data_IF_409952931100
#
_entry.id   IF_409952931100
#
_cell.length_a   1.000
_cell.length_b   1.000
_cell.length_c   1.000
_cell.angle_alpha   90.00
_cell.angle_beta   90.00
_cell.angle_gamma   90.00
#
_symmetry.space_group_name_H-M   'P 1'
#
loop_
_entity.id
_entity.type
_entity.pdbx_description
1 polymer ?
#
# COMPACT_ATOMS: atom_id res chain seq x y z
N UNK A 1 -26.78 -55.79 -13.83
CA UNK A 1 -27.20 -54.82 -12.50
C UNK A 1 -26.06 -54.21 -12.54
N UNK A 2 -26.21 -52.61 -13.24
CA UNK A 2 -24.93 -51.98 -12.85
C UNK A 2 -25.33 -50.85 -11.71
N UNK A 3 -25.03 -51.09 -10.44
CA UNK A 3 -24.96 -50.41 -9.21
C UNK A 3 -24.93 -48.89 -9.72
N UNK A 4 -25.84 -47.75 -9.95
CA UNK A 4 -25.61 -46.36 -10.08
C UNK A 4 -25.57 -46.27 -8.51
N UNK A 5 -23.65 -46.00 -8.20
CA UNK A 5 -23.48 -45.57 -7.12
C UNK A 5 -23.95 -43.74 -7.04
N UNK A 6 -24.64 -43.65 -6.06
CA UNK A 6 -25.47 -41.93 -6.10
C UNK A 6 -24.31 -41.32 -5.19
N UNK A 7 -23.16 -40.67 -6.32
CA UNK A 7 -22.05 -40.03 -5.96
C UNK A 7 -23.24 -38.55 -4.68
N UNK A 8 -22.87 -38.84 -3.92
CA UNK A 8 -23.28 -37.86 -2.47
C UNK A 8 -23.11 -36.61 -2.54
N UNK A 9 -23.31 -35.49 -2.59
CA UNK A 9 -22.63 -33.91 -2.76
C UNK A 9 -21.98 -34.18 -1.25
N UNK A 10 -21.15 -33.82 -1.36
CA UNK A 10 -20.32 -32.99 -0.38
C UNK A 10 -21.60 -31.94 0.37
N UNK A 11 -21.06 -31.77 1.45
CA UNK A 11 -22.05 -30.51 2.50
C UNK A 11 -21.59 -29.31 1.83
N UNK A 12 -23.00 -28.23 2.14
CA UNK A 12 -22.48 -27.04 1.36
C UNK A 12 -21.20 -25.98 2.06
N UNK A 13 -20.87 -26.42 3.13
CA UNK A 13 -19.68 -25.90 3.82
C UNK A 13 -18.65 -26.50 3.18
N UNK A 14 -18.36 -27.70 3.15
CA UNK A 14 -17.03 -28.01 2.42
C UNK A 14 -16.96 -27.65 0.87
N UNK A 15 -18.23 -27.22 0.35
CA UNK A 15 -18.16 -26.89 -1.08
C UNK A 15 -17.77 -25.18 -1.51
N UNK A 16 -18.28 -24.86 -0.32
CA UNK A 16 -18.11 -23.15 0.32
C UNK A 16 -16.01 -23.18 -0.10
N UNK A 17 -15.91 -24.10 1.10
CA UNK A 17 -14.46 -24.02 1.42
C UNK A 17 -13.52 -24.21 0.33
N UNK A 18 -14.21 -25.23 -0.50
CA UNK A 18 -12.98 -25.48 -2.16
C UNK A 18 -13.41 -24.53 -2.70
N UNK A 19 -14.67 -23.44 -2.95
CA UNK A 19 -15.01 -22.60 -4.05
C UNK A 19 -13.88 -21.53 -3.27
N UNK A 20 -13.66 -21.43 -2.12
CA UNK A 20 -12.35 -20.18 -1.59
C UNK A 20 -11.14 -20.56 -2.10
N UNK A 21 -10.92 -21.62 -1.62
CA UNK A 21 -9.31 -22.58 -1.75
C UNK A 21 -9.09 -22.28 -3.20
N UNK A 22 -10.26 -22.42 -4.64
CA UNK A 22 -9.87 -22.35 -6.08
C UNK A 22 -9.50 -21.22 -6.35
N UNK A 23 -10.77 -20.11 -5.38
CA UNK A 23 -9.92 -18.53 -6.08
C UNK A 23 -9.27 -17.96 -5.30
N UNK A 24 -8.65 -18.86 -4.32
CA UNK A 24 -7.33 -17.90 -3.36
C UNK A 24 -5.85 -18.59 -4.46
N UNK A 25 -6.27 -20.12 -4.95
CA UNK A 25 -5.12 -20.28 -5.71
C UNK A 25 -5.29 -19.84 -7.02
N UNK A 26 -6.43 -19.63 -8.06
CA UNK A 26 -6.38 -18.78 -9.11
C UNK A 26 -6.20 -17.18 -9.12
N UNK A 27 -6.69 -16.73 -7.67
CA UNK A 27 -5.86 -15.12 -7.79
C UNK A 27 -4.64 -15.05 -7.31
N UNK A 28 -4.50 -16.13 -6.24
CA UNK A 28 -2.67 -16.43 -5.69
C UNK A 28 -2.04 -15.96 -7.31
N UNK A 29 -2.14 -17.07 -8.20
CA UNK A 29 -1.23 -17.48 -9.03
C UNK A 29 -1.07 -16.13 -9.88
N UNK A 30 -1.69 -15.32 -10.31
CA UNK A 30 -1.81 -14.02 -10.72
C UNK A 30 -0.91 -12.91 -9.93
N UNK A 31 -0.73 -13.06 -8.82
CA UNK A 31 0.37 -12.54 -8.13
C UNK A 31 1.82 -12.89 -7.90
N UNK A 32 2.17 -14.11 -8.29
CA UNK A 32 3.11 -14.24 -8.84
C UNK A 32 3.26 -13.92 -10.38
N UNK A 33 2.77 -14.02 -11.24
CA UNK A 33 3.00 -14.08 -12.23
C UNK A 33 3.43 -12.36 -13.18
N UNK A 34 2.35 -11.37 -11.97
CA UNK A 34 2.15 -10.07 -12.64
C UNK A 34 3.95 -9.47 -11.45
N UNK A 35 4.07 -10.25 -10.33
CA UNK A 35 5.78 -9.72 -9.78
C UNK A 35 7.02 -10.06 -11.09
N UNK A 36 6.55 -10.76 -11.86
CA UNK A 36 7.41 -11.27 -13.29
C UNK A 36 7.06 -9.88 -14.23
N UNK A 37 5.83 -10.20 -14.25
CA UNK A 37 5.74 -9.01 -15.32
C UNK A 37 6.01 -7.56 -15.61
N UNK A 38 6.46 -7.10 -14.02
CA UNK A 38 6.47 -5.47 -13.92
C UNK A 38 8.22 -5.68 -14.09
N UNK A 39 8.48 -6.69 -14.64
CA UNK A 39 9.98 -6.63 -15.59
C UNK A 39 9.95 -6.82 -16.47
N UNK A 40 8.94 -6.99 -17.43
CA UNK A 40 9.25 -7.48 -19.21
C UNK A 40 7.45 -6.36 -20.04
N UNK A 41 7.70 -5.63 -19.44
CA UNK A 41 7.18 -4.41 -19.97
C UNK A 41 7.93 -3.31 -21.06
N UNK A 42 7.54 -4.14 -22.05
CA UNK A 42 7.47 -3.06 -23.63
C UNK A 42 6.82 -2.30 -23.50
N UNK A 43 7.25 -1.40 -23.82
CA UNK A 43 7.04 0.25 -24.32
C UNK A 43 5.54 0.09 -25.05
N UNK A 44 4.31 0.30 -24.41
CA UNK A 44 3.03 0.44 -24.90
C UNK A 44 3.49 1.38 -26.24
N UNK A 45 2.81 1.78 -27.41
CA UNK A 45 2.73 2.58 -28.28
C UNK A 45 1.93 3.47 -27.98
N UNK A 46 2.26 5.20 -28.02
CA UNK A 46 1.41 6.09 -28.03
C UNK A 46 -0.10 4.90 -28.45
N UNK A 47 -1.42 5.66 -27.84
CA UNK A 47 -3.00 5.72 -28.04
C UNK A 47 -3.12 6.37 -29.60
N UNK A 48 -3.57 5.84 -30.04
CA UNK A 48 -4.31 6.46 -31.37
C UNK A 48 -5.65 7.63 -31.36
N UNK A 49 -5.70 8.62 -31.56
CA UNK A 49 -7.08 9.21 -30.88
C UNK A 49 -8.32 7.87 -31.15
N UNK A 50 -8.24 7.35 -31.92
CA UNK A 50 -9.06 6.44 -32.34
C UNK A 50 -9.39 5.60 -30.99
N UNK A 51 -8.65 5.15 -30.20
CA UNK A 51 -8.24 3.92 -29.28
C UNK A 51 -9.28 5.16 -27.99
N UNK A 52 -9.11 6.21 -27.84
CA UNK A 52 -9.92 6.96 -27.01
C UNK A 52 -11.08 6.56 -26.53
N UNK A 53 -11.93 6.25 -27.29
CA UNK A 53 -13.65 6.35 -27.37
C UNK A 53 -13.84 5.14 -27.04
N UNK A 54 -13.18 4.01 -27.31
CA UNK A 54 -13.76 2.17 -26.72
C UNK A 54 -12.87 2.82 -25.19
N UNK A 55 -11.73 3.10 -24.64
CA UNK A 55 -11.53 2.96 -23.58
C UNK A 55 -12.46 3.96 -22.80
N UNK A 56 -13.31 5.13 -22.75
CA UNK A 56 -14.17 5.71 -22.22
C UNK A 56 -15.34 4.73 -22.05
N UNK A 57 -15.58 3.83 -22.66
CA UNK A 57 -17.07 2.91 -23.51
C UNK A 57 -16.56 1.46 -22.34
N UNK A 58 -15.31 1.37 -22.13
CA UNK A 58 -14.76 0.09 -20.85
C UNK A 58 -14.83 0.43 -19.69
N UNK A 59 -14.16 2.13 -19.50
CA UNK A 59 -14.46 2.82 -18.24
C UNK A 59 -15.30 3.13 -17.72
N UNK A 60 -16.97 2.90 -18.82
CA UNK A 60 -18.00 3.14 -18.15
C UNK A 60 -18.78 2.01 -18.36
N UNK A 61 -18.36 1.15 -18.62
CA UNK A 61 -18.58 -0.76 -18.46
C UNK A 61 -18.60 -0.82 -16.99
N UNK A 62 -17.19 -1.07 -16.49
CA UNK A 62 -16.47 -0.86 -15.43
C UNK A 62 -17.56 -0.51 -14.11
N UNK A 63 -17.75 0.59 -14.24
CA UNK A 63 -18.00 2.08 -13.23
C UNK A 63 -19.33 1.14 -13.22
N UNK A 64 -20.50 1.03 -14.47
CA UNK A 64 -21.97 1.17 -14.43
C UNK A 64 -22.51 -0.42 -14.11
N UNK A 65 -22.09 -1.60 -15.03
CA UNK A 65 -22.17 -3.06 -14.95
C UNK A 65 -21.06 -3.91 -14.34
N UNK A 66 -19.99 -3.79 -14.21
CA UNK A 66 -18.95 -4.67 -13.57
C UNK A 66 -18.83 -4.58 -11.86
N UNK A 67 -18.63 -3.28 -11.50
CA UNK A 67 -18.41 -3.09 -9.81
C UNK A 67 -19.27 -2.79 -9.29
N UNK A 68 -20.67 -2.01 -9.63
CA UNK A 68 -21.69 -2.70 -8.84
C UNK A 68 -22.23 -4.11 -8.48
N UNK A 69 -21.86 -5.23 -9.22
CA UNK A 69 -22.61 -6.50 -8.34
C UNK A 69 -21.37 -6.93 -7.71
N UNK A 70 -20.09 -6.38 -7.87
CA UNK A 70 -19.32 -7.40 -6.93
C UNK A 70 -19.65 -6.57 -5.23
N UNK A 71 -20.00 -5.08 -5.37
CA UNK A 71 -20.34 -4.47 -4.25
C UNK A 71 -21.39 -5.41 -3.49
N UNK A 72 -22.31 -5.79 -4.42
CA UNK A 72 -24.03 -5.93 -4.03
C UNK A 72 -23.81 -7.38 -3.69
N UNK A 73 -22.59 -8.66 -4.44
CA UNK A 73 -22.52 -9.97 -3.93
C UNK A 73 -21.95 -9.75 -2.48
N UNK A 74 -20.82 -8.78 -2.22
CA UNK A 74 -20.52 -8.79 -1.00
C UNK A 74 -20.64 -8.38 0.21
N UNK A 75 -22.06 -7.76 -0.18
CA UNK A 75 -23.26 -7.61 1.17
C UNK A 75 -24.13 -9.00 1.51
N UNK A 76 -24.59 -9.04 0.06
CA UNK A 76 -25.07 -10.38 -0.06
C UNK A 76 -24.46 -11.60 0.71
N UNK A 77 -23.48 -11.72 0.20
CA UNK A 77 -22.65 -12.66 1.71
C UNK A 77 -22.35 -12.25 2.74
N UNK A 78 -22.68 -11.01 2.94
CA UNK A 78 -22.59 -10.98 4.51
C UNK A 78 -24.09 -10.91 4.63
N UNK A 79 -25.14 -10.42 3.94
CA UNK A 79 -26.19 -11.11 4.77
C UNK A 79 -26.39 -13.02 4.55
N UNK A 80 -25.97 -13.77 3.55
CA UNK A 80 -26.39 -14.77 3.74
C UNK A 80 -25.71 -15.83 4.68
N UNK A 81 -24.77 -14.84 5.22
CA UNK A 81 -24.05 -15.64 6.55
C UNK A 81 -24.98 -15.11 8.16
N UNK A 82 -25.44 -14.60 8.03
CA UNK A 82 -26.24 -13.65 9.09
C UNK A 82 -25.84 -12.69 9.64
N UNK A 83 -24.63 -12.20 9.09
CA UNK A 83 -23.14 -11.39 9.43
C UNK A 83 -23.78 -9.76 9.49
N UNK A 84 -25.15 -9.60 8.46
CA UNK A 84 -25.57 -8.27 8.36
C UNK A 84 -26.39 -7.37 9.33
N UNK A 85 -26.22 -6.39 9.40
CA UNK A 85 -27.06 -5.51 9.90
C UNK A 85 -28.46 -5.46 10.48
N UNK A 86 -29.29 -5.82 8.26
CA UNK A 86 -30.58 -5.90 8.47
C UNK A 86 -30.88 -8.09 8.54
N UNK A 87 -30.00 -8.62 9.10
CA UNK A 87 -30.21 -10.22 9.13
C UNK A 87 -30.90 -10.22 10.30
N UNK A 88 -32.51 -10.84 10.29
CA UNK A 88 -33.12 -11.13 11.55
C UNK A 88 -32.09 -12.10 12.46
N UNK A 89 -31.97 -12.02 13.64
CA UNK A 89 -31.31 -12.08 14.84
C UNK A 89 -31.87 -13.75 14.92
N UNK A 90 -32.47 -14.43 14.27
CA UNK A 90 -33.23 -15.91 14.58
C UNK A 90 -33.08 -16.97 12.86
N UNK A 91 -32.46 -16.01 11.86
CA UNK A 91 -32.70 -16.78 10.48
C UNK A 91 -31.17 -17.43 10.69
N UNK A 92 -30.60 -18.40 10.60
CA UNK A 92 -29.60 -19.21 10.60
C UNK A 92 -28.92 -19.30 8.93
N UNK A 93 -27.51 -19.43 8.97
CA UNK A 93 -26.91 -18.98 7.90
C UNK A 93 -27.67 -19.58 6.74
N UNK A 94 -27.92 -19.42 5.63
CA UNK A 94 -28.33 -19.46 4.07
C UNK A 94 -27.05 -20.12 2.98
N UNK A 95 -26.76 -21.13 3.45
CA UNK A 95 -25.28 -21.69 3.05
C UNK A 95 -25.41 -21.86 1.54
N UNK A 96 -26.54 -22.35 0.64
CA UNK A 96 -26.91 -22.70 -0.48
C UNK A 96 -26.81 -20.88 -1.15
N UNK A 97 -27.44 -20.24 -0.31
CA UNK A 97 -27.48 -18.59 -1.19
C UNK A 97 -26.00 -18.27 -1.48
N UNK A 98 -25.42 -18.64 0.13
CA UNK A 98 -23.68 -18.19 0.12
C UNK A 98 -22.85 -18.70 -1.09
N UNK A 99 -23.12 -20.20 -1.05
CA UNK A 99 -22.72 -21.11 -2.61
C UNK A 99 -22.72 -20.64 -3.88
N UNK A 100 -23.93 -19.72 -3.82
CA UNK A 100 -24.48 -19.40 -4.84
C UNK A 100 -23.86 -18.11 -5.58
N UNK A 101 -23.70 -17.55 -4.40
CA UNK A 101 -22.91 -15.79 -4.84
C UNK A 101 -21.34 -16.38 -4.22
N UNK A 102 -20.84 -17.18 -3.70
CA UNK A 102 -19.29 -17.26 -3.99
C UNK A 102 -18.91 -17.97 -5.61
N UNK A 103 -20.69 -18.63 -6.39
CA UNK A 103 -19.71 -18.96 -7.27
C UNK A 103 -20.29 -17.95 -8.70
N UNK A 104 -20.80 -17.08 -7.99
CA UNK A 104 -20.71 -15.79 -9.26
C UNK A 104 -19.35 -14.71 -9.48
N UNK A 105 -18.60 -14.70 -7.76
CA UNK A 105 -17.78 -14.08 -7.73
C UNK A 105 -16.75 -14.01 -8.37
N UNK A 106 -15.67 -15.54 -9.00
CA UNK A 106 -14.96 -15.72 -9.86
C UNK A 106 -15.08 -14.94 -11.21
N UNK A 107 -16.00 -15.77 -12.00
CA UNK A 107 -16.80 -14.51 -13.07
C UNK A 107 -17.39 -13.76 -12.89
N UNK A 108 -17.09 -12.92 -11.66
CA UNK A 108 -17.40 -11.44 -11.98
C UNK A 108 -16.16 -10.64 -12.15
N UNK A 109 -15.25 -10.83 -11.03
CA UNK A 109 -13.93 -10.64 -11.21
C UNK A 109 -12.95 -11.15 -13.06
N UNK A 110 -13.40 -12.16 -13.51
CA UNK A 110 -12.68 -12.41 -14.38
C UNK A 110 -13.11 -11.38 -15.34
N UNK A 111 -14.44 -11.43 -15.62
CA UNK A 111 -14.82 -10.44 -15.90
C UNK A 111 -14.59 -8.77 -16.31
N UNK A 112 -14.32 -8.55 -14.78
CA UNK A 112 -13.92 -7.12 -14.59
C UNK A 112 -12.21 -7.06 -15.03
N UNK A 113 -11.52 -8.06 -14.56
CA UNK A 113 -9.99 -8.21 -15.10
C UNK A 113 -10.18 -8.25 -16.47
N UNK A 114 -10.72 -9.00 -17.43
CA UNK A 114 -10.67 -8.97 -19.12
C UNK A 114 -11.64 -7.34 -19.77
N UNK A 115 -12.56 -6.88 -18.55
CA UNK A 115 -12.19 -5.85 -19.61
C UNK A 115 -11.69 -4.68 -18.76
N UNK A 116 -10.49 -4.92 -18.27
CA UNK A 116 -9.45 -3.88 -17.87
C UNK A 116 -8.25 -4.21 -18.76
N UNK A 117 -8.28 -4.42 -20.23
CA UNK A 117 -7.31 -4.68 -21.10
C UNK A 117 -6.20 -3.63 -20.92
N UNK A 118 -6.96 -2.27 -20.56
CA UNK A 118 -5.54 -1.24 -20.33
C UNK A 118 -4.83 -1.44 -18.69
N UNK A 119 -3.65 -1.49 -19.43
CA UNK A 119 -2.97 -2.19 -18.21
C UNK A 119 -2.61 -0.40 -17.12
N UNK A 120 -2.95 0.65 -17.22
CA UNK A 120 -3.20 2.02 -16.34
C UNK A 120 -4.90 1.08 -15.51
N UNK A 121 -5.51 1.09 -16.00
CA UNK A 121 -6.80 0.47 -15.34
C UNK A 121 -6.48 -0.42 -14.45
N UNK A 122 -5.92 -1.75 -14.92
CA UNK A 122 -4.92 -2.31 -14.42
C UNK A 122 -4.71 -2.40 -13.01
N UNK A 123 -3.52 -1.42 -13.28
CA UNK A 123 -2.86 -1.04 -11.93
C UNK A 123 -4.09 -0.16 -11.06
N UNK A 124 -4.33 0.76 -11.56
CA UNK A 124 -5.42 0.85 -10.75
C UNK A 124 -6.13 -0.03 -9.73
N UNK A 125 -6.87 -0.38 -10.26
CA UNK A 125 -7.63 -1.64 -9.61
C UNK A 125 -7.06 -2.47 -8.61
N UNK A 126 -5.52 -2.86 -9.16
CA UNK A 126 -4.86 -3.90 -8.49
C UNK A 126 -3.95 -3.36 -7.24
N UNK A 127 -4.19 -1.53 -7.46
CA UNK A 127 -3.81 -1.07 -6.26
C UNK A 127 -4.93 -0.57 -5.51
N UNK A 128 -6.09 -0.92 -5.61
CA UNK A 128 -6.82 -0.75 -5.10
C UNK A 128 -7.61 -2.32 -4.17
N UNK A 129 -7.49 -3.46 -4.86
CA UNK A 129 -7.53 -4.83 -4.64
C UNK A 129 -6.28 -5.02 -3.70
N UNK A 130 -5.60 -4.41 -3.55
CA UNK A 130 -4.03 -4.62 -2.75
C UNK A 130 -4.48 -2.97 -2.09
N UNK A 131 -4.50 -3.55 -1.03
CA UNK A 131 -4.13 -2.65 0.30
C UNK A 131 -3.08 -3.62 0.58
N UNK A 132 -1.56 -3.24 0.25
CA UNK A 132 -0.38 -3.35 0.66
C UNK A 132 -0.58 -2.49 1.68
N UNK A 133 -0.85 -2.73 3.07
CA UNK A 133 -0.16 -2.72 4.23
C UNK A 133 0.99 -3.20 4.01
N UNK A 134 1.97 -2.54 3.03
CA UNK A 134 3.31 -2.52 3.72
C UNK A 134 3.31 -1.51 4.83
N UNK A 135 2.41 -1.79 5.69
CA UNK A 135 2.66 -1.11 6.60
C UNK A 135 2.49 -2.57 8.02
N UNK A 136 3.75 -3.21 8.14
CA UNK A 136 4.04 -4.53 8.82
C UNK A 136 3.06 -5.18 9.72
N UNK A 137 3.19 -6.64 9.17
CA UNK A 137 2.19 -7.62 9.56
C UNK A 137 1.15 -8.17 10.10
N UNK A 138 0.76 -6.63 9.97
CA UNK A 138 -0.97 -6.86 10.55
C UNK A 138 -2.04 -6.47 9.46
N UNK A 139 -2.80 -7.85 9.23
CA UNK A 139 -4.07 -8.03 8.53
C UNK A 139 -3.99 -7.70 6.96
N UNK A 140 -4.16 -8.52 5.89
CA UNK A 140 -4.14 -7.71 4.34
C UNK A 140 -6.23 -7.22 4.68
N UNK A 141 -6.08 -6.15 4.09
CA UNK A 141 -7.79 -5.55 3.49
C UNK A 141 -8.13 -5.85 2.44
N UNK A 142 -7.73 -7.05 1.63
CA UNK A 142 -8.13 -7.56 0.79
C UNK A 142 -9.10 -8.59 0.16
N UNK A 143 -9.36 -9.06 -0.91
CA UNK A 143 -10.59 -9.78 -0.96
C UNK A 143 -9.74 -11.32 -0.64
N UNK A 144 -8.75 -12.03 -0.53
CA UNK A 144 -7.66 -12.91 -0.29
C UNK A 144 -8.58 -13.26 1.39
N UNK A 145 -7.72 -12.10 2.36
CA UNK A 145 -8.12 -12.27 3.44
C UNK A 145 -9.75 -12.02 3.72
N UNK A 146 -10.26 -11.35 3.47
CA UNK A 146 -11.77 -11.32 3.56
C UNK A 146 -12.25 -12.98 3.23
N UNK A 147 -11.70 -13.96 1.82
CA UNK A 147 -12.24 -15.23 2.08
C UNK A 147 -11.73 -15.97 3.07
N UNK A 148 -10.23 -15.75 3.57
CA UNK A 148 -9.71 -16.74 4.78
C UNK A 148 -10.15 -16.24 6.19
N UNK A 149 -11.17 -15.51 5.86
CA UNK A 149 -11.86 -15.04 7.31
C UNK A 149 -13.21 -16.33 7.43
N UNK A 150 -13.87 -15.93 6.21
CA UNK A 150 -14.99 -16.69 5.90
C UNK A 150 -14.58 -18.05 6.48
N UNK A 151 -13.59 -18.63 5.67
CA UNK A 151 -13.07 -19.93 5.61
C UNK A 151 -12.70 -20.50 7.05
N UNK A 152 -12.18 -19.77 7.78
CA UNK A 152 -11.66 -19.59 9.37
C UNK A 152 -12.91 -19.62 10.12
N UNK A 153 -14.10 -18.75 9.80
CA UNK A 153 -15.61 -18.78 10.12
C UNK A 153 -16.53 -19.94 10.45
N UNK A 154 -16.21 -20.97 9.17
CA UNK A 154 -16.78 -21.72 8.73
C UNK A 154 -16.08 -23.10 9.98
N UNK A 155 -14.93 -22.81 9.54
CA UNK A 155 -13.79 -24.46 10.47
C UNK A 155 -14.16 -24.19 11.87
N UNK A 156 -14.18 -22.84 12.14
CA UNK A 156 -14.50 -22.49 13.77
C UNK A 156 -15.74 -23.02 14.77
N UNK A 157 -16.89 -23.43 13.33
CA UNK A 157 -18.21 -23.82 14.00
C UNK A 157 -19.16 -22.53 14.13
N UNK A 158 -18.62 -21.38 14.04
CA UNK A 158 -18.91 -20.14 14.31
C UNK A 158 -20.54 -19.93 13.32
N UNK A 159 -20.77 -21.04 12.77
CA UNK A 159 -22.26 -20.77 11.86
C UNK A 159 -23.54 -21.19 12.87
N UNK A 160 -22.87 -22.36 14.01
CA UNK A 160 -23.97 -22.58 14.70
C UNK A 160 -24.00 -21.55 16.50
N UNK A 161 -25.16 -21.71 16.97
CA UNK A 161 -25.17 -20.71 18.01
C UNK A 161 -24.68 -21.79 19.18
N UNK A 162 -24.96 -23.12 18.70
CA UNK A 162 -24.78 -24.42 20.06
C UNK A 162 -23.45 -24.96 19.65
N UNK A 163 -22.61 -24.83 19.05
CA UNK A 163 -21.41 -25.06 18.82
C UNK A 163 -20.50 -24.65 20.30
N UNK A 164 -19.47 -25.76 20.76
CA UNK A 164 -18.96 -25.82 22.14
C UNK A 164 -18.04 -24.67 21.80
N UNK A 165 -17.25 -23.95 21.04
CA UNK A 165 -16.42 -23.23 20.76
C UNK A 165 -16.58 -21.96 21.46
N UNK A 166 -18.09 -21.95 21.45
CA UNK A 166 -18.28 -20.54 21.96
C UNK A 166 -18.12 -20.47 23.49
N UNK A 167 -17.39 -21.63 24.49
CA UNK A 167 -17.42 -21.54 25.60
C UNK A 167 -16.33 -20.86 26.23
N UNK A 168 -15.82 -20.87 25.44
CA UNK A 168 -13.68 -20.73 26.30
C UNK A 168 -13.12 -19.22 25.47
N UNK A 169 -13.28 -18.57 24.66
CA UNK A 169 -12.19 -17.09 24.22
C UNK A 169 -12.92 -16.44 24.84
N UNK A 170 -12.89 -15.59 26.14
CA UNK A 170 -13.09 -14.78 27.07
C UNK A 170 -12.07 -13.75 26.77
N UNK A 171 -10.83 -13.83 25.93
CA UNK A 171 -10.27 -12.82 25.59
C UNK A 171 -10.54 -11.33 24.82
N UNK A 172 -11.19 -10.89 25.73
CA UNK A 172 -12.20 -9.70 25.11
C UNK A 172 -11.17 -8.68 24.30
N UNK A 173 -9.87 -8.61 24.23
CA UNK A 173 -8.99 -8.18 23.33
C UNK A 173 -8.88 -8.57 22.11
N UNK A 174 -9.51 -9.52 21.30
CA UNK A 174 -9.06 -10.29 20.02
C UNK A 174 -10.50 -10.20 19.27
N UNK A 175 -10.58 -9.02 18.06
CA UNK A 175 -11.98 -9.22 17.23
C UNK A 175 -12.08 -10.46 17.04
N UNK A 176 -13.49 -10.83 17.34
CA UNK A 176 -14.27 -12.16 16.72
C UNK A 176 -13.91 -12.44 15.41
N UNK A 177 -14.05 -13.53 14.62
CA UNK A 177 -13.69 -13.51 13.29
C UNK A 177 -14.94 -13.30 12.45
N UNK A 178 -16.15 -12.87 13.13
CA UNK A 178 -17.05 -12.10 11.96
C UNK A 178 -17.24 -10.73 12.30
N UNK A 179 -16.38 -9.90 13.16
CA UNK A 179 -16.18 -8.16 13.56
C UNK A 179 -14.91 -8.24 12.40
N UNK A 180 -14.03 -9.26 12.04
CA UNK A 180 -13.08 -8.59 11.37
C UNK A 180 -13.97 -9.49 9.74
N UNK A 181 -14.61 -9.98 9.57
CA UNK A 181 -15.70 -10.07 8.08
C UNK A 181 -16.43 -9.19 7.81
N UNK A 182 -17.17 -8.66 8.43
CA UNK A 182 -17.74 -7.31 8.71
C UNK A 182 -16.88 -6.21 8.41
N UNK A 183 -16.40 -5.64 8.85
CA UNK A 183 -15.38 -4.88 8.80
C UNK A 183 -14.69 -5.35 7.72
N UNK A 184 -13.90 -5.72 6.99
CA UNK A 184 -13.28 -6.29 5.83
C UNK A 184 -14.17 -6.05 4.73
N UNK A 185 -15.75 -6.39 4.81
CA UNK A 185 -16.44 -6.09 3.82
C UNK A 185 -16.47 -5.23 3.62
N UNK A 186 -17.30 -3.77 4.96
CA UNK A 186 -17.41 -2.89 4.42
C UNK A 186 -16.14 -2.17 4.05
N UNK A 187 -14.72 -2.28 4.38
CA UNK A 187 -13.75 -1.85 4.02
C UNK A 187 -13.64 -1.89 2.50
N UNK A 188 -13.99 -3.16 1.79
CA UNK A 188 -13.89 -3.96 0.63
C UNK A 188 -14.78 -2.83 -0.41
N UNK A 189 -16.10 -2.68 0.20
CA UNK A 189 -17.42 -2.15 -0.70
C UNK A 189 -16.90 -0.51 -0.51
N UNK A 190 -16.17 -0.01 0.41
CA UNK A 190 -15.88 1.40 0.55
C UNK A 190 -15.40 1.70 -0.97
N UNK A 191 -13.86 0.46 -1.11
CA UNK A 191 -12.62 0.67 -2.00
C UNK A 191 -13.61 0.39 -3.26
N UNK A 192 -14.82 -0.43 -3.71
CA UNK A 192 -15.23 -0.66 -4.68
C UNK A 192 -16.30 1.00 -4.98
N UNK A 193 -16.78 1.25 -3.63
CA UNK A 193 -17.47 2.94 -4.19
C UNK A 193 -16.32 4.18 -4.46
N UNK A 194 -15.14 4.00 -3.94
CA UNK A 194 -13.66 4.85 -4.75
C UNK A 194 -13.80 4.32 -5.79
N UNK A 195 -13.61 2.99 -6.57
CA UNK A 195 -13.29 2.54 -7.71
C UNK A 195 -14.23 3.16 -8.57
N UNK A 196 -15.52 3.44 -8.23
CA UNK A 196 -16.26 3.91 -9.13
C UNK A 196 -16.56 5.20 -9.36
N UNK A 197 -16.03 5.95 -8.26
CA UNK A 197 -16.39 7.35 -7.87
C UNK A 197 -14.49 7.57 -8.94
N UNK A 198 -13.44 6.93 -8.80
CA UNK A 198 -12.50 7.15 -9.34
C UNK A 198 -12.29 7.07 -11.03
N UNK A 199 -13.49 5.94 -11.37
CA UNK A 199 -13.59 6.20 -12.65
C UNK A 199 -14.48 7.22 -13.68
N UNK A 200 -15.34 8.07 -12.43
CA UNK A 200 -15.70 9.25 -13.53
C UNK A 200 -14.83 10.46 -13.23
N UNK A 201 -13.62 10.44 -12.84
CA UNK A 201 -12.27 11.19 -13.09
C UNK A 201 -11.89 11.27 -13.86
N UNK A 202 -11.81 12.96 -14.60
CA UNK A 202 -10.48 12.88 -15.65
C UNK A 202 -9.06 11.90 -15.44
N UNK A 203 -8.16 11.69 -16.30
CA UNK A 203 -7.20 10.90 -16.29
C UNK A 203 -6.08 11.80 -15.25
N UNK A 204 -6.12 13.24 -15.30
CA UNK A 204 -5.93 13.68 -14.03
C UNK A 204 -6.20 14.33 -12.80
N UNK A 205 -7.54 13.97 -12.52
CA UNK A 205 -8.35 13.81 -11.34
C UNK A 205 -7.83 12.47 -10.66
N UNK A 206 -7.74 11.05 -11.42
CA UNK A 206 -7.40 10.08 -10.92
C UNK A 206 -5.96 10.07 -10.23
N UNK A 207 -5.22 10.60 -11.30
CA UNK A 207 -3.61 11.54 -10.70
C UNK A 207 -3.94 11.80 -9.01
N UNK A 208 -4.59 12.83 -9.43
CA UNK A 208 -4.85 13.42 -7.78
C UNK A 208 -5.24 12.63 -7.00
N UNK A 209 -6.43 11.78 -6.82
CA UNK A 209 -6.85 10.80 -6.37
C UNK A 209 -5.57 10.37 -5.50
N UNK A 210 -4.71 9.65 -6.45
CA UNK A 210 -3.66 8.96 -6.29
C UNK A 210 -3.14 9.27 -5.46
N UNK A 211 -2.13 10.64 -5.85
CA UNK A 211 -1.11 11.41 -4.65
C UNK A 211 -1.61 11.62 -3.41
N UNK A 212 -2.73 12.13 -3.91
CA UNK A 212 -3.80 12.50 -2.25
C UNK A 212 -3.62 11.09 -1.13
N UNK A 213 -4.12 9.90 -1.83
CA UNK A 213 -3.76 8.60 -1.00
C UNK A 213 -2.31 8.67 -0.44
N UNK A 214 -1.10 8.73 -1.03
CA UNK A 214 0.42 8.92 -1.06
C UNK A 214 0.69 10.10 0.34
N UNK A 215 -0.09 11.43 0.22
CA UNK A 215 -0.26 11.93 0.98
C UNK A 215 -0.70 11.45 2.25
N UNK A 216 -2.14 11.15 2.54
CA UNK A 216 -2.19 10.31 3.25
C UNK A 216 -1.31 9.41 3.95
N UNK A 217 -0.78 8.26 3.55
CA UNK A 217 0.44 7.51 3.47
C UNK A 217 1.38 7.95 4.43
N UNK A 218 2.20 8.80 4.03
CA UNK A 218 3.25 9.75 3.89
C UNK A 218 3.11 9.90 5.54
N UNK A 219 1.56 10.81 5.43
CA UNK A 219 1.25 11.46 6.95
C UNK A 219 1.09 10.42 7.79
N UNK A 220 0.80 9.32 7.81
CA UNK A 220 0.66 8.13 9.10
C UNK A 220 1.93 7.97 9.07
N UNK A 221 2.93 8.08 8.56
CA UNK A 221 4.50 7.30 9.11
C UNK A 221 4.89 8.53 10.25
N UNK A 222 4.53 10.29 10.03
CA UNK A 222 4.91 10.98 11.07
C UNK A 222 4.73 10.38 12.70
N UNK A 223 3.75 9.83 13.14
CA UNK A 223 3.54 9.46 14.75
C UNK A 223 4.02 8.49 14.77
N UNK A 224 4.39 7.30 13.84
CA UNK A 224 5.22 6.35 13.91
C UNK A 224 6.61 6.43 13.77
N UNK A 225 7.32 7.46 13.51
CA UNK A 225 8.61 8.19 13.84
C UNK A 225 8.67 8.89 14.60
N UNK A 226 7.66 9.53 15.18
CA UNK A 226 7.84 10.62 16.51
C UNK A 226 7.70 9.52 17.95
N UNK A 227 7.01 8.27 17.53
CA UNK A 227 6.86 7.82 18.70
C UNK A 227 8.17 6.25 18.71
N UNK A 228 8.70 6.13 17.91
CA UNK A 228 9.90 5.54 17.55
C UNK A 228 11.35 6.32 18.12
N UNK A 229 10.99 7.93 18.05
CA UNK A 229 12.09 8.38 18.10
C UNK A 229 11.99 8.91 19.70
N UNK A 230 10.81 8.83 20.36
CA UNK A 230 10.35 9.58 22.15
C UNK A 230 11.02 7.61 22.65
N UNK A 231 10.67 6.85 22.08
CA UNK A 231 11.14 5.54 22.82
C UNK A 231 12.56 5.55 22.80
N UNK A 232 13.21 5.65 21.62
CA UNK A 232 14.91 5.27 21.98
C UNK A 232 15.31 7.08 22.81
N UNK A 233 14.60 7.88 22.80
CA UNK A 233 14.79 8.86 23.84
C UNK A 233 14.97 8.63 25.51
N UNK A 234 14.51 7.91 25.60
CA UNK A 234 14.01 6.98 27.05
C UNK A 234 14.82 6.58 27.30
N UNK A 235 15.92 8.10 29.05
CA UNK A 235 16.41 7.44 29.53
C UNK A 235 16.42 5.58 30.08
N UNK A 236 16.93 4.90 30.17
CA UNK A 236 17.58 3.53 31.02
C UNK A 236 17.49 3.43 32.30
N UNK A 237 16.86 2.81 32.76
CA UNK A 237 16.74 3.13 34.16
C UNK A 237 18.28 2.33 34.94
N UNK A 238 19.45 3.59 35.10
CA UNK A 238 20.59 2.78 35.63
C UNK A 238 20.88 1.97 36.45
N UNK A 239 21.59 0.65 36.05
CA UNK A 239 22.36 -0.36 37.00
C UNK A 239 22.80 0.20 37.91
N UNK A 240 22.46 -0.65 39.42
CA UNK A 240 22.92 -0.16 41.01
C UNK A 240 24.14 -0.06 41.36
N UNK A 241 25.33 -0.56 39.73
CA UNK A 241 26.68 -0.96 40.21
C UNK A 241 27.40 -0.38 39.06
N UNK A 242 27.65 0.83 39.41
CA UNK A 242 28.26 1.87 38.41
C UNK A 242 29.90 2.03 38.56
N UNK A 243 30.52 0.79 39.37
CA UNK A 243 32.11 1.00 39.47
C UNK A 243 32.79 0.52 39.08
N UNK A 244 32.79 -0.25 37.63
CA UNK A 244 33.59 -1.02 36.58
C UNK A 244 33.23 -1.11 34.92
N UNK A 245 32.82 0.37 34.91
CA UNK A 245 32.51 0.48 33.14
C UNK A 245 33.79 0.82 32.68
N UNK A 246 34.81 -0.18 31.69
CA UNK A 246 35.76 0.24 31.22
C UNK A 246 35.37 1.12 29.53
N UNK A 247 36.51 1.37 29.04
CA UNK A 247 36.03 2.96 28.02
C UNK A 247 35.90 2.73 26.85
N UNK A 248 35.87 1.17 26.51
CA UNK A 248 35.67 0.57 25.24
C UNK A 248 34.15 0.35 24.99
N UNK A 249 33.20 0.66 26.12
CA UNK A 249 32.01 0.68 26.02
C UNK A 249 30.47 1.88 25.63
N UNK A 250 31.66 2.67 24.80
CA UNK A 250 30.53 3.86 24.18
C UNK A 250 29.73 3.79 23.20
N UNK A 251 30.17 2.26 22.12
CA UNK A 251 29.76 2.19 20.91
C UNK A 251 28.54 1.63 21.00
N UNK A 252 27.29 0.75 21.54
CA UNK A 252 26.08 0.99 21.74
C UNK A 252 25.32 2.27 21.86
N UNK A 253 25.58 3.32 22.62
CA UNK A 253 25.22 4.85 22.80
C UNK A 253 25.47 5.79 21.63
N UNK A 254 26.71 5.42 20.74
CA UNK A 254 27.06 6.34 19.91
C UNK A 254 26.36 5.66 18.42
N UNK A 255 25.89 4.53 18.50
CA UNK A 255 24.64 3.74 17.28
C UNK A 255 23.33 4.28 17.58
N UNK A 256 23.24 4.20 19.19
CA UNK A 256 21.50 4.73 19.63
C UNK A 256 21.48 6.12 18.63
N UNK A 257 22.80 7.28 19.34
CA UNK A 257 22.25 8.38 18.77
C UNK A 257 22.22 8.69 17.76
N UNK A 258 23.35 7.73 16.47
CA UNK A 258 23.34 7.84 14.84
C UNK A 258 21.82 7.25 14.50
N UNK A 259 21.58 6.66 15.33
CA UNK A 259 19.69 5.77 14.78
C UNK A 259 18.79 7.15 15.05
N UNK A 260 18.88 7.68 16.55
CA UNK A 260 18.08 9.09 16.46
C UNK A 260 17.76 9.93 15.70
N UNK A 261 19.47 10.25 14.87
CA UNK A 261 19.31 11.17 14.05
C UNK A 261 18.93 10.89 12.58
N UNK A 262 18.62 9.14 12.27
CA UNK A 262 18.30 9.28 11.45
C UNK A 262 17.56 9.20 11.02
N UNK A 263 16.60 9.02 12.15
CA UNK A 263 14.80 8.92 12.37
C UNK A 263 14.78 10.38 12.28
N UNK A 264 15.23 11.20 12.93
CA UNK A 264 15.06 13.11 12.91
C UNK A 264 15.37 13.41 11.13
N UNK A 265 16.07 12.61 10.76
CA UNK A 265 15.74 12.74 9.24
C UNK A 265 15.03 12.26 7.70
N UNK A 266 14.87 11.82 8.61
CA UNK A 266 13.86 10.70 7.89
C UNK A 266 12.17 11.33 7.91
N UNK A 267 12.11 12.27 9.07
CA UNK A 267 11.37 12.79 9.71
C UNK A 267 10.88 13.84 8.11
N UNK A 268 11.86 14.71 7.99
CA UNK A 268 12.18 15.52 7.16
C UNK A 268 11.79 15.22 6.19
N UNK A 269 12.51 13.98 5.23
CA UNK A 269 12.15 13.46 4.12
C UNK A 269 11.02 13.37 3.57
N UNK A 270 10.21 12.36 4.90
CA UNK A 270 8.73 12.44 4.68
C UNK A 270 7.87 13.54 4.89
N UNK A 271 7.91 14.73 5.23
CA UNK A 271 7.38 16.27 5.00
C UNK A 271 7.68 16.99 3.78
N UNK A 272 8.65 16.55 3.18
CA UNK A 272 9.58 16.66 2.08
C UNK A 272 8.65 16.20 0.96
N UNK A 273 8.71 14.80 0.78
CA UNK A 273 8.14 13.89 -0.21
C UNK A 273 6.57 14.23 0.14
N UNK A 274 5.90 14.84 1.21
CA UNK A 274 4.38 14.87 1.00
C UNK A 274 4.07 16.51 0.59
N UNK A 275 5.37 17.33 1.02
CA UNK A 275 5.07 18.75 0.49
C UNK A 275 5.04 19.01 -1.35
N UNK A 276 5.86 17.86 -1.82
CA UNK A 276 5.92 18.13 -3.31
C UNK A 276 4.91 17.58 -3.23
N UNK A 277 4.05 16.12 -3.60
CA UNK A 277 2.94 15.65 -3.58
C UNK A 277 1.67 16.66 -3.32
N UNK A 278 1.59 17.42 -2.34
CA UNK A 278 0.17 19.04 -2.41
C UNK A 278 1.31 19.63 -3.34
N UNK A 279 2.14 19.90 -3.53
CA UNK A 279 2.22 20.81 -4.86
C UNK A 279 1.68 20.42 -6.54
N UNK A 280 1.71 19.06 -6.52
CA UNK A 280 0.70 18.52 -7.52
C UNK A 280 -0.19 18.42 -7.84
N UNK A 281 -0.66 18.55 -6.45
CA UNK A 281 -2.39 18.27 -5.79
C UNK A 281 -3.23 19.89 -6.31
N UNK A 282 -2.59 20.80 -5.58
CA UNK A 282 -3.02 21.88 -5.14
C UNK A 282 -1.74 23.06 -5.81
N UNK A 283 -1.82 24.02 -7.04
CA UNK A 283 -1.11 25.25 -6.94
C UNK A 283 -1.30 25.84 -6.03
N UNK A 284 0.00 26.41 -5.07
CA UNK A 284 0.24 27.38 -4.03
C UNK A 284 -0.82 28.50 -4.02
N UNK A 285 -1.19 29.28 -3.05
CA UNK A 285 -1.65 30.50 -3.30
C UNK A 285 -0.61 31.53 -3.56
N UNK A 286 -0.31 32.25 -4.48
CA UNK A 286 0.62 33.24 -5.14
C UNK A 286 1.40 32.97 -6.19
N UNK A 287 1.03 31.09 -6.53
CA UNK A 287 2.28 30.93 -8.14
C UNK A 287 1.05 30.30 -8.82
N UNK A 288 1.84 30.52 -9.93
CA UNK A 288 -0.01 30.40 -11.45
C UNK A 288 0.04 29.10 -11.57
N UNK A 289 -1.50 29.21 -11.13
CA UNK A 289 -2.46 28.01 -11.40
C UNK A 289 -1.62 27.16 -12.83
N UNK A 290 -1.68 26.07 -12.52
CA UNK A 290 -1.30 24.49 -13.24
C UNK A 290 -2.67 23.90 -13.25
N UNK A 291 -2.37 23.77 -14.86
CA UNK A 291 -3.60 22.56 -15.31
C UNK A 291 -3.03 21.66 -15.50
N UNK A 292 -3.30 20.25 -16.02
CA UNK A 292 -2.75 19.55 -16.97
C UNK A 292 -4.21 19.49 -17.79
N UNK A 293 -3.64 19.50 -19.28
CA UNK A 293 -4.62 19.44 -20.32
C UNK A 293 -5.65 18.46 -20.33
N UNK A 294 -6.82 19.05 -20.22
CA UNK A 294 -8.43 17.75 -20.77
C UNK A 294 -7.86 17.01 -21.54
N UNK A 295 -6.91 17.13 -22.60
CA UNK A 295 -6.17 16.45 -23.44
C UNK A 295 -6.52 15.06 -22.90
N UNK A 296 -6.94 13.91 -23.40
CA UNK A 296 -6.75 13.03 -22.72
C UNK A 296 -5.17 12.21 -23.09
N UNK A 297 -4.68 12.14 -21.65
CA UNK A 297 -2.85 11.64 -21.93
C UNK A 297 -3.28 10.28 -22.21
N UNK A 298 -2.15 9.89 -23.56
CA UNK A 298 -1.76 8.52 -23.58
C UNK A 298 -1.49 7.55 -22.66
N UNK A 299 -2.08 6.55 -22.31
CA UNK A 299 -1.25 5.52 -21.44
C UNK A 299 -0.23 5.65 -21.07
N UNK A 300 0.71 6.00 -21.93
CA UNK A 300 2.45 5.87 -21.83
C UNK A 300 2.36 7.27 -21.19
N UNK A 301 1.54 8.13 -21.71
CA UNK A 301 1.94 9.40 -20.79
C UNK A 301 1.54 10.05 -19.22
N UNK A 302 0.29 8.78 -18.93
CA UNK A 302 -0.47 8.96 -17.60
C UNK A 302 0.29 8.04 -17.02
N UNK A 303 0.89 6.82 -16.83
CA UNK A 303 2.16 6.10 -16.33
C UNK A 303 3.18 6.51 -16.28
N UNK A 304 3.60 7.96 -17.44
CA UNK A 304 5.43 8.36 -17.04
C UNK A 304 4.90 9.41 -15.70
N UNK A 305 3.61 10.39 -15.96
CA UNK A 305 3.38 11.05 -14.96
C UNK A 305 2.84 10.35 -13.20
N UNK A 306 2.50 9.52 -13.67
CA UNK A 306 2.12 8.38 -12.68
C UNK A 306 3.07 8.07 -11.84
N UNK A 307 4.66 7.51 -12.34
CA UNK A 307 5.06 6.11 -11.67
C UNK A 307 6.58 7.29 -11.33
N UNK A 308 6.52 8.05 -11.92
CA UNK A 308 7.58 9.12 -10.50
C UNK A 308 7.04 9.47 -9.36
N UNK A 309 6.24 10.41 -9.25
CA UNK A 309 5.94 10.74 -7.96
C UNK A 309 5.38 9.62 -6.91
N UNK A 310 4.93 8.61 -7.53
CA UNK A 310 4.45 7.21 -6.63
C UNK A 310 6.25 6.06 -6.18
N UNK A 311 6.58 6.23 -6.79
CA UNK A 311 8.07 5.47 -6.95
C UNK A 311 8.95 6.25 -5.68
N UNK A 312 8.75 7.66 -5.81
CA UNK A 312 9.52 9.03 -5.03
C UNK A 312 8.42 8.31 -3.78
N UNK A 313 7.46 8.10 -3.34
CA UNK A 313 6.79 8.22 -2.10
C UNK A 313 7.13 6.68 -1.20
N UNK A 314 6.96 5.89 -2.70
CA UNK A 314 7.19 4.47 -2.09
C UNK A 314 8.39 4.08 -1.42
N UNK A 315 9.53 4.66 -2.23
CA UNK A 315 11.08 4.69 -1.95
C UNK A 315 10.85 5.64 -0.11
N UNK A 316 10.24 6.48 -0.04
CA UNK A 316 10.33 6.87 1.16
C UNK A 316 9.86 6.45 2.21
N UNK A 317 8.64 5.60 1.96
CA UNK A 317 7.76 4.88 3.18
C UNK A 317 8.97 3.59 3.61
N UNK A 318 9.56 2.85 2.38
CA UNK A 318 10.26 1.89 2.29
C UNK A 318 11.68 1.75 2.85
N UNK A 319 11.88 2.96 2.86
CA UNK A 319 13.52 3.23 3.68
C UNK A 319 13.19 3.67 5.45
N UNK A 320 11.86 4.20 5.17
CA UNK A 320 11.23 4.97 7.10
C UNK A 320 10.77 3.36 7.19
N UNK A 321 9.86 2.62 6.98
CA UNK A 321 9.55 0.77 7.44
C UNK A 321 11.16 0.21 7.94
N UNK A 322 12.02 0.26 6.65
CA UNK A 322 13.07 -0.28 7.48
C UNK A 322 14.31 0.26 8.50
N UNK A 323 14.22 1.79 8.59
CA UNK A 323 14.54 2.25 9.59
C UNK A 323 14.22 1.83 11.10
N UNK A 324 12.60 2.06 11.12
CA UNK A 324 11.56 1.27 11.78
C UNK A 324 12.04 0.06 12.43
N UNK A 325 11.86 -1.48 11.55
CA UNK A 325 11.89 -2.38 11.82
C UNK A 325 13.56 -2.54 12.64
N UNK A 326 14.83 -1.99 11.93
CA UNK A 326 15.68 -1.95 12.73
C UNK A 326 16.04 -1.63 14.28
N UNK A 327 15.21 0.02 14.49
CA UNK A 327 14.94 0.26 15.86
C UNK A 327 14.38 -0.75 16.34
N UNK A 328 13.56 -1.50 15.94
CA UNK A 328 12.51 -2.25 17.35
C UNK A 328 13.24 -3.31 17.40
N UNK A 329 13.93 -4.21 16.27
CA UNK A 329 14.87 -4.95 16.89
C UNK A 329 16.06 -4.73 17.41
N UNK A 330 16.46 -3.81 18.27
CA UNK A 330 17.37 -3.11 18.71
C UNK A 330 18.74 -3.32 18.33
N UNK A 331 18.85 -3.83 16.89
CA UNK A 331 20.30 -4.57 16.81
C UNK A 331 20.59 -3.56 14.94
N UNK A 332 21.52 -3.35 14.54
CA UNK A 332 22.12 -3.05 13.84
C UNK A 332 23.38 -3.66 13.04
N UNK A 333 23.22 -4.36 11.97
CA UNK A 333 24.40 -4.78 11.08
C UNK A 333 24.91 -3.84 9.95
N UNK A 334 26.10 -4.68 9.39
CA UNK A 334 26.62 -4.01 8.05
C UNK A 334 25.79 -4.31 6.87
N UNK A 335 24.67 -5.66 7.06
CA UNK A 335 23.68 -5.21 6.11
C UNK A 335 22.54 -4.50 5.84
N UNK A 336 22.51 -4.36 7.50
CA UNK A 336 21.11 -2.84 7.24
C UNK A 336 21.71 -1.70 6.87
N UNK A 337 22.85 -1.53 7.23
CA UNK A 337 23.14 -0.26 6.93
C UNK A 337 24.12 0.17 5.61
N UNK A 338 23.84 -1.20 4.70
CA UNK A 338 24.25 -1.23 3.17
C UNK A 338 22.65 -1.22 2.91
N UNK A 339 21.53 -1.86 3.27
CA UNK A 339 20.36 -1.72 2.48
C UNK A 339 20.08 -0.38 2.73
N UNK A 340 20.42 -0.02 3.90
CA UNK A 340 19.55 1.83 4.16
C UNK A 340 20.28 2.73 3.10
N UNK A 341 21.63 2.33 2.75
CA UNK A 341 22.63 3.05 2.06
C UNK A 341 21.76 3.16 0.38
N UNK A 342 21.74 1.80 0.38
CA UNK A 342 21.12 1.01 -1.59
C UNK A 342 20.12 2.62 -1.34
N UNK A 343 18.73 2.55 -0.51
CA UNK A 343 17.84 3.12 -0.59
C UNK A 343 17.92 4.39 -0.74
N UNK A 344 19.03 5.46 -0.05
CA UNK A 344 19.12 6.70 -0.25
C UNK A 344 19.79 7.56 -1.20
N UNK A 345 20.90 6.53 -2.20
CA UNK A 345 21.67 6.80 -3.40
C UNK A 345 20.34 7.39 -4.17
N UNK A 346 18.85 6.80 -4.49
CA UNK A 346 17.94 6.45 -5.81
C UNK A 346 16.95 8.12 -5.45
N UNK A 347 17.15 8.73 -3.87
CA UNK A 347 16.13 9.58 -3.86
C UNK A 347 15.81 10.74 -5.09
N UNK A 348 17.51 11.79 -5.07
CA UNK A 348 18.08 12.58 -6.00
C UNK A 348 17.38 12.35 -7.02
N UNK A 349 18.08 11.47 -7.80
CA UNK A 349 17.63 11.41 -9.34
C UNK A 349 16.47 10.57 -9.63
N UNK A 350 15.85 10.01 -8.16
CA UNK A 350 14.04 9.80 -8.67
C UNK A 350 13.19 11.14 -8.52
N UNK A 351 13.56 11.97 -7.85
CA UNK A 351 12.80 13.35 -7.88
C UNK A 351 13.44 13.60 -9.46
N UNK A 352 14.25 14.05 -9.61
CA UNK A 352 14.68 14.32 -11.22
C UNK A 352 13.76 13.35 -12.20
N UNK A 353 13.75 12.26 -11.78
CA UNK A 353 12.75 11.42 -12.77
C UNK A 353 11.58 11.43 -12.66
N UNK A 354 11.08 12.12 -11.58
CA UNK A 354 9.74 12.09 -11.00
C UNK A 354 9.38 13.48 -11.36
N UNK A 355 9.90 14.77 -11.81
CA UNK A 355 9.56 15.94 -12.29
C UNK A 355 9.58 15.87 -13.69
N UNK A 356 10.88 15.36 -14.15
CA UNK A 356 10.53 15.34 -15.78
C UNK A 356 9.63 15.03 -16.50
N UNK A 357 8.96 14.43 -16.19
CA UNK A 357 7.27 13.99 -17.48
C UNK A 357 6.24 15.51 -17.44
N UNK A 358 6.18 16.25 -15.93
CA UNK A 358 5.61 17.45 -15.66
C UNK A 358 5.51 18.68 -16.90
N UNK A 359 6.51 19.22 -17.31
CA UNK A 359 7.01 20.08 -17.96
C UNK A 359 5.73 19.84 -19.62
N UNK A 360 5.98 18.85 -19.80
CA UNK A 360 4.86 18.27 -21.12
C UNK A 360 3.32 18.38 -21.31
N UNK A 361 2.87 18.53 -19.68
CA UNK A 361 1.51 17.92 -19.54
C UNK A 361 1.56 18.92 -18.40
N UNK A 362 2.09 19.99 -17.71
CA UNK A 362 1.28 21.28 -17.17
C UNK A 362 1.33 22.50 -17.95
N UNK A 363 -0.16 22.74 -18.33
CA UNK A 363 -0.35 23.55 -18.93
C UNK A 363 -0.47 25.09 -18.11
N UNK A 364 -0.19 26.67 -18.07
CA UNK A 364 -0.70 27.81 -17.82
C UNK A 364 -2.31 27.80 -17.79
N UNK A 365 -2.93 28.19 -16.50
CA UNK A 365 -4.31 28.55 -16.49
C UNK A 365 -4.52 29.62 -18.04
N UNK A 366 -5.82 29.19 -18.58
CA UNK A 366 -5.99 29.89 -20.30
C UNK A 366 -5.90 31.58 -19.74
N UNK A 367 -5.47 32.42 -18.62
CA UNK A 367 -5.89 33.49 -19.02
C UNK A 367 -4.87 34.56 -18.74
N UNK A 368 -3.49 34.21 -19.21
CA UNK A 368 -2.57 34.55 -19.18
C UNK A 368 -1.86 34.95 -20.75
N UNK A 369 -1.83 36.49 -21.14
CA UNK A 369 -1.64 36.92 -22.51
C UNK A 369 -0.16 36.68 -23.08
N UNK A 370 0.78 36.59 -22.07
CA UNK A 370 1.86 35.31 -22.91
C UNK A 370 2.39 34.17 -21.69
N UNK A 371 1.94 32.72 -22.05
CA UNK A 371 2.43 32.34 -21.10
C UNK A 371 3.80 32.47 -21.05
N UNK A 372 4.61 31.70 -19.41
CA UNK A 372 6.00 31.26 -19.33
C UNK A 372 5.79 29.97 -20.11
N UNK A 373 7.10 29.68 -20.28
CA UNK A 373 7.42 28.30 -20.68
C UNK A 373 6.94 26.88 -19.57
N UNK A 374 6.60 26.18 -20.13
CA UNK A 374 5.74 24.82 -18.84
C UNK A 374 7.13 24.52 -17.93
N UNK A 375 8.51 24.51 -18.29
CA UNK A 375 9.63 24.47 -17.86
C UNK A 375 9.66 25.29 -16.55
N UNK A 376 9.73 26.98 -17.00
CA UNK A 376 10.04 27.81 -15.85
C UNK A 376 8.52 27.94 -15.14
N UNK A 377 6.92 27.27 -15.17
CA UNK A 377 6.65 27.05 -14.21
C UNK A 377 6.95 26.17 -13.50
N UNK A 378 7.26 25.01 -13.88
CA UNK A 378 7.54 23.60 -13.11
C UNK A 378 9.09 24.37 -11.81
N UNK A 379 9.96 25.17 -12.38
CA UNK A 379 10.90 25.72 -11.98
C UNK A 379 10.69 26.71 -10.80
N UNK A 380 9.45 27.25 -11.31
CA UNK A 380 8.92 28.46 -10.19
C UNK A 380 8.16 27.73 -9.24
N UNK A 381 7.61 26.32 -9.56
CA UNK A 381 6.32 25.78 -8.13
C UNK A 381 7.21 25.35 -7.75
N UNK A 382 8.80 24.51 -7.93
CA UNK A 382 9.54 23.71 -7.04
C UNK A 382 10.81 24.18 -6.80
N UNK A 383 11.13 26.11 -6.87
CA UNK A 383 12.69 26.39 -6.67
C UNK A 383 12.24 26.54 -5.61
N UNK A 384 11.59 26.83 -4.02
CA UNK A 384 11.32 26.38 -2.74
C UNK A 384 11.46 24.81 -2.34
N UNK A 385 11.38 24.24 -3.15
CA UNK A 385 11.26 23.06 -2.50
C UNK A 385 12.54 21.96 -2.60
N UNK A 386 13.03 22.09 -4.05
CA UNK A 386 14.25 20.97 -4.09
C UNK A 386 15.68 21.97 -3.72
N UNK A 387 16.02 23.11 -2.79
CA UNK A 387 17.20 22.81 -2.33
C UNK A 387 16.92 22.47 -0.72
N UNK A 388 15.88 22.54 0.01
CA UNK A 388 15.90 21.51 1.29
C UNK A 388 15.82 20.22 0.88
N UNK A 389 15.34 19.47 0.02
CA UNK A 389 15.29 18.24 -0.51
C UNK A 389 16.26 17.91 -0.30
N UNK A 390 17.30 18.19 -1.33
CA UNK A 390 18.85 17.49 -1.81
C UNK A 390 19.63 17.65 0.00
N UNK A 391 19.56 18.84 0.07
CA UNK A 391 20.06 18.81 1.30
C UNK A 391 19.38 18.03 2.70
N UNK A 392 18.19 17.70 2.36
CA UNK A 392 17.46 16.51 3.20
C UNK A 392 18.10 15.17 2.82
N UNK A 393 18.32 15.17 1.84
CA UNK A 393 18.78 13.57 1.28
C UNK A 393 20.06 13.59 1.40
N UNK A 394 21.44 14.43 1.21
CA UNK A 394 22.61 14.79 1.66
C UNK A 394 23.12 14.26 3.25
N UNK A 395 22.65 15.27 4.08
CA UNK A 395 22.21 14.62 5.12
C UNK A 395 21.77 13.00 5.67
N UNK A 396 20.80 12.66 5.33
CA UNK A 396 20.78 11.53 5.58
C UNK A 396 21.53 10.47 4.88
N UNK A 397 22.39 10.51 3.83
CA UNK A 397 23.63 9.83 3.23
C UNK A 397 24.62 9.85 4.10
N UNK A 398 24.99 11.10 4.93
CA UNK A 398 26.13 11.36 5.73
C UNK A 398 26.07 10.61 6.70
N UNK A 399 24.81 10.62 7.27
CA UNK A 399 24.32 9.88 8.56
C UNK A 399 24.55 8.29 8.43
N UNK A 400 23.90 7.72 7.52
CA UNK A 400 23.79 6.49 7.14
C UNK A 400 25.26 5.98 6.92
N UNK A 401 26.18 6.87 6.76
CA UNK A 401 27.81 6.48 5.97
C UNK A 401 28.39 6.56 7.13
N UNK A 402 27.89 6.92 8.59
CA UNK A 402 28.68 7.28 9.98
C UNK A 402 28.42 5.96 10.75
N UNK A 403 27.64 5.03 10.14
CA UNK A 403 27.39 3.74 10.46
C UNK A 403 28.82 3.18 10.23
N UNK A 404 28.68 2.72 8.85
CA UNK A 404 30.20 1.90 8.55
C UNK A 404 31.25 1.99 9.99
N UNK A 405 31.60 3.01 9.58
CA UNK A 405 32.86 2.96 10.52
C UNK A 405 32.66 2.60 11.74
N UNK A 406 31.31 2.61 12.55
CA UNK A 406 31.35 2.36 13.69
C UNK A 406 30.88 0.95 14.03
N UNK A 407 30.03 0.12 12.94
CA UNK A 407 30.02 -1.01 12.67
C UNK A 407 30.93 -1.84 12.62
N UNK A 408 32.33 -1.63 12.08
CA UNK A 408 33.38 -2.31 11.72
C UNK A 408 34.02 -2.06 13.41
N UNK A 409 34.10 -1.45 13.99
CA UNK A 409 34.68 -1.48 15.19
C UNK A 409 33.73 -2.46 16.67
N UNK A 410 32.42 -2.92 16.08
CA UNK A 410 31.69 -4.01 16.62
C UNK A 410 33.02 -5.19 17.12
N UNK A 411 33.03 -6.09 18.14
CA UNK A 411 33.43 -7.09 18.51
C UNK A 411 32.30 -8.44 18.56
N UNK A 412 31.47 -7.96 17.96
CA UNK A 412 30.15 -9.16 18.22
C UNK A 412 29.77 -9.47 16.74
N UNK A 413 29.29 -10.43 16.13
CA UNK A 413 29.40 -11.08 14.79
C UNK A 413 27.41 -11.87 14.70
N UNK A 414 27.32 -11.77 14.03
CA UNK A 414 25.77 -12.23 13.94
C UNK A 414 26.07 -13.56 13.56
N UNK A 415 25.13 -14.34 13.72
CA UNK A 415 24.84 -15.99 12.81
C UNK A 415 25.72 -16.31 11.64
N UNK A 416 25.87 -14.75 10.48
CA UNK A 416 26.32 -14.91 9.23
C UNK A 416 27.79 -14.47 8.81
N UNK A 417 28.22 -14.41 10.32
CA UNK A 417 29.54 -13.60 10.45
C UNK A 417 29.56 -12.36 9.67
N UNK A 418 28.52 -11.64 10.37
CA UNK A 418 28.65 -9.61 9.66
C UNK A 418 28.79 -9.24 11.23
N UNK A 419 29.29 -8.10 11.38
CA UNK A 419 29.69 -7.31 13.02
C UNK A 419 28.07 -6.56 12.57
N UNK A 420 27.66 -6.90 14.35
CA UNK A 420 26.47 -6.32 14.74
C UNK A 420 26.29 -5.62 16.05
N UNK A 421 25.42 -4.64 16.32
CA UNK A 421 25.51 -3.68 17.21
C UNK A 421 24.31 -3.78 18.26
N UNK A 422 24.44 -4.31 19.27
CA UNK A 422 22.53 -4.16 20.08
C UNK A 422 22.99 -2.76 20.84
N UNK A 423 22.12 -1.80 20.73
CA UNK A 423 22.03 -0.80 20.89
C UNK A 423 20.74 0.36 21.99
N UNK A 424 20.37 -1.04 22.49
CA UNK A 424 19.28 -0.93 23.67
C UNK A 424 19.44 -1.89 25.09
#
# INVERSE_FOLDING_TARGET
>A
MIQVEHKVSPPPEDQIIDIIRRLSREWGIWEELERGHRQEINAPLPLLPEEIDPRKEKSLEIQTSLLPPVKQQLNDLLRAFGLGDDAPKSSGPSLDEALEIMTKFGPAQDHIESAIECNQLRTDFLHLQRNSSRVGHGESNDILDLLHNYKEYIRSGQLYPDHPSHAEDDSESRPKIKDKIIHKTAVLCRKVDAMIECLTRSDFGLLQAEWELWVGYLSELLPRLTSTIQALKKPEPEPANADQADTTDNLPRLIKLVMIKLLEQAVKIVKLGRIFLKKLLITPSGKTPITVSDNVLSSEQLFEVRLGPEELAGMIEDFVQDLIKIVEQHQVNTKNAADLRGSIVAPGERLEAAMRPFPDFILPAASVVTPPSTQALLDDLFSDFIPPYNLAVHNLSDTVNSLKPLLEKSPHWNHRGRPQVTFL
#
